data_IF_488768901985
#
_entry.id   IF_488768901985
#
_cell.length_a   1.000
_cell.length_b   1.000
_cell.length_c   1.000
_cell.angle_alpha   90.00
_cell.angle_beta   90.00
_cell.angle_gamma   90.00
#
_symmetry.space_group_name_H-M   'P 1'
#
loop_
_entity.id
_entity.type
_entity.pdbx_description
1 polymer ?
#
# COMPACT_ATOMS: atom_id res chain seq x y z
N UNK A 1 0.95 24.32 -21.68
CA UNK A 1 0.38 24.09 -19.87
C UNK A 1 -1.23 23.46 -20.19
N UNK A 2 -1.59 21.95 -19.55
CA UNK A 2 -3.14 21.91 -19.78
C UNK A 2 -3.36 21.54 -18.32
N UNK A 3 -4.46 22.24 -17.95
CA UNK A 3 -5.02 22.04 -16.76
C UNK A 3 -5.61 20.82 -16.38
N UNK A 4 -5.74 19.82 -15.40
CA UNK A 4 -6.80 18.89 -15.13
C UNK A 4 -8.31 19.67 -14.78
N UNK A 5 -9.38 18.13 -15.48
CA UNK A 5 -10.79 19.29 -15.20
C UNK A 5 -11.02 19.10 -13.90
N UNK A 6 -10.11 18.74 -12.72
CA UNK A 6 -10.01 19.08 -10.94
C UNK A 6 -9.65 20.52 -10.61
N UNK A 7 -8.64 20.50 -11.53
CA UNK A 7 -8.01 21.93 -11.27
C UNK A 7 -8.97 23.02 -11.97
N UNK A 8 -9.69 22.95 -13.17
CA UNK A 8 -10.62 24.00 -13.51
C UNK A 8 -11.54 24.16 -12.52
N UNK A 9 -12.35 22.91 -12.11
CA UNK A 9 -13.55 22.73 -11.73
C UNK A 9 -13.70 23.29 -9.64
N UNK A 10 -12.10 23.42 -8.95
CA UNK A 10 -12.58 23.68 -7.73
C UNK A 10 -11.04 24.96 -7.99
N UNK A 11 -10.65 25.37 -8.64
CA UNK A 11 -9.08 25.97 -8.61
C UNK A 11 -7.92 25.47 -7.72
N UNK A 12 -8.07 24.24 -7.78
CA UNK A 12 -6.88 23.95 -6.66
C UNK A 12 -6.14 22.32 -7.58
N UNK A 13 -4.94 22.41 -6.93
CA UNK A 13 -4.50 21.04 -7.29
C UNK A 13 -5.33 19.18 -6.55
N UNK A 14 -5.10 18.97 -7.49
CA UNK A 14 -5.87 17.59 -7.21
C UNK A 14 -4.99 17.16 -6.65
N UNK A 15 -5.25 16.78 -5.24
CA UNK A 15 -4.24 16.17 -4.08
C UNK A 15 -4.44 14.63 -4.21
N UNK A 16 -4.55 13.32 -4.89
CA UNK A 16 -4.98 12.15 -4.96
C UNK A 16 -4.26 11.62 -3.50
N UNK A 17 -4.96 10.53 -2.71
CA UNK A 17 -4.51 9.73 -2.06
C UNK A 17 -3.06 9.07 -2.50
N UNK A 18 -3.05 8.69 -3.63
CA UNK A 18 -1.57 8.58 -3.86
C UNK A 18 -0.26 9.52 -3.65
N UNK A 19 -0.89 11.08 -3.84
CA UNK A 19 0.14 11.93 -3.73
C UNK A 19 0.51 11.80 -2.38
N UNK A 20 -0.16 11.85 -1.55
CA UNK A 20 -0.23 11.80 0.13
C UNK A 20 1.08 10.30 0.56
N UNK A 21 0.45 9.33 -0.01
CA UNK A 21 0.84 8.37 0.51
C UNK A 21 2.31 7.84 -0.16
N UNK A 22 2.38 8.33 -1.74
CA UNK A 22 3.88 8.55 -2.57
C UNK A 22 4.46 9.75 -1.90
N UNK A 23 4.98 10.14 -0.74
CA UNK A 23 6.26 10.81 -0.54
C UNK A 23 7.70 10.27 -2.13
N UNK A 24 7.37 9.24 -2.42
CA UNK A 24 8.34 8.78 -3.50
C UNK A 24 8.07 8.99 -4.58
N UNK A 25 6.76 9.51 -5.38
CA UNK A 25 6.64 10.44 -6.80
C UNK A 25 6.80 11.53 -6.45
N UNK A 26 7.21 12.07 -5.73
CA UNK A 26 8.15 13.81 -5.39
C UNK A 26 9.23 13.60 -5.02
N UNK A 27 10.19 12.65 -4.91
CA UNK A 27 11.47 11.93 -4.59
C UNK A 27 12.49 12.19 -5.22
N UNK A 28 12.10 12.65 -6.85
CA UNK A 28 12.44 13.93 -8.36
C UNK A 28 12.02 14.56 -7.90
N UNK A 29 12.92 15.43 -8.02
CA UNK A 29 13.28 17.13 -8.98
C UNK A 29 12.80 16.87 -10.09
N UNK A 30 11.43 17.12 -10.64
CA UNK A 30 11.33 17.13 -12.12
C UNK A 30 11.35 18.29 -12.75
N UNK A 31 11.63 18.98 -12.06
CA UNK A 31 12.40 20.44 -12.68
C UNK A 31 14.12 20.61 -13.11
N UNK A 32 15.14 19.57 -12.69
CA UNK A 32 16.18 18.91 -13.15
C UNK A 32 16.34 17.54 -14.46
N UNK A 33 15.35 16.90 -14.96
CA UNK A 33 14.77 16.47 -15.74
C UNK A 33 14.75 16.87 -16.74
N UNK A 34 15.81 16.98 -17.72
CA UNK A 34 15.33 17.85 -18.83
C UNK A 34 15.68 16.49 -20.25
N UNK A 35 16.19 15.31 -19.71
CA UNK A 35 16.60 14.90 -21.49
C UNK A 35 15.57 13.18 -21.10
N UNK A 36 15.38 12.87 -22.20
CA UNK A 36 14.70 11.37 -22.10
C UNK A 36 15.99 10.17 -21.44
N UNK A 37 16.76 10.11 -21.60
CA UNK A 37 17.67 9.23 -21.08
C UNK A 37 18.18 9.62 -19.43
N UNK A 38 17.66 10.51 -18.98
CA UNK A 38 17.40 10.97 -17.33
C UNK A 38 16.17 10.44 -16.94
N UNK A 39 15.31 10.74 -17.65
CA UNK A 39 13.91 10.29 -17.24
C UNK A 39 13.82 8.87 -17.50
N UNK A 40 14.37 8.03 -18.22
CA UNK A 40 14.29 6.76 -18.28
C UNK A 40 15.02 6.17 -16.80
N UNK A 41 16.64 6.77 -16.43
CA UNK A 41 17.03 6.54 -15.59
C UNK A 41 16.26 6.79 -13.64
N UNK A 42 15.83 7.58 -14.00
CA UNK A 42 14.90 8.59 -12.90
C UNK A 42 13.46 7.64 -12.51
N UNK A 43 13.25 6.82 -13.66
CA UNK A 43 11.81 6.45 -13.31
C UNK A 43 12.74 4.41 -13.29
N UNK A 44 13.89 4.19 -13.45
CA UNK A 44 14.14 2.95 -13.13
C UNK A 44 14.47 3.17 -11.80
N UNK A 45 15.44 3.91 -11.21
CA UNK A 45 15.82 4.22 -10.33
C UNK A 45 14.12 4.00 -9.23
N UNK A 46 13.49 4.74 -9.43
CA UNK A 46 12.21 4.84 -8.72
C UNK A 46 11.52 3.74 -8.37
N UNK A 47 11.20 2.79 -9.58
CA UNK A 47 10.39 1.56 -9.50
C UNK A 47 11.85 0.41 -8.48
N UNK A 48 13.14 0.37 -8.29
CA UNK A 48 13.62 -0.26 -7.90
C UNK A 48 13.55 0.16 -6.43
N UNK A 49 13.20 1.65 -6.08
CA UNK A 49 13.12 2.26 -4.50
C UNK A 49 11.77 1.90 -4.16
N UNK A 50 10.48 1.89 -5.20
CA UNK A 50 9.41 2.31 -4.76
C UNK A 50 8.46 1.00 -3.75
N UNK A 51 9.17 -0.47 -3.80
CA UNK A 51 9.22 -1.49 -2.91
C UNK A 51 9.28 -0.84 -1.37
N UNK A 52 11.11 -0.68 -1.45
CA UNK A 52 11.20 -0.56 0.06
C UNK A 52 10.84 0.61 0.36
N UNK A 53 10.58 2.02 -0.34
CA UNK A 53 10.22 3.03 0.20
C UNK A 53 8.33 2.99 0.83
N UNK A 54 8.11 2.17 0.26
CA UNK A 54 6.26 1.50 0.28
C UNK A 54 6.36 1.21 1.35
N UNK A 55 7.32 -0.21 1.74
CA UNK A 55 7.43 -1.03 3.08
C UNK A 55 7.75 -0.50 3.97
N UNK A 56 8.60 1.25 4.20
CA UNK A 56 9.18 2.06 5.35
C UNK A 56 8.26 2.84 5.43
N UNK A 57 7.27 3.20 4.17
CA UNK A 57 5.99 3.88 4.86
C UNK A 57 4.93 3.58 5.97
N UNK A 58 4.75 1.88 5.09
CA UNK A 58 3.61 0.94 5.78
C UNK A 58 3.86 1.01 7.13
N UNK A 59 5.39 0.75 7.35
CA UNK A 59 5.81 0.46 8.77
C UNK A 59 5.56 1.29 9.97
N UNK A 60 5.99 2.77 9.37
CA UNK A 60 5.54 4.04 10.16
C UNK A 60 3.64 4.29 10.34
N UNK A 61 3.28 4.02 9.87
CA UNK A 61 1.97 4.23 10.38
C UNK A 61 1.30 2.37 10.85
N UNK A 62 0.99 2.68 12.57
CA UNK A 62 0.55 1.91 12.54
C UNK A 62 -0.94 1.34 12.15
N UNK A 63 -1.43 0.62 11.66
CA UNK A 63 -3.02 0.13 11.47
C UNK A 63 -3.43 0.25 12.67
N UNK A 64 -5.10 1.21 12.44
CA UNK A 64 -5.81 1.34 12.99
C UNK A 64 -7.22 0.43 13.33
N UNK A 65 -7.69 0.26 14.24
CA UNK A 65 -8.68 -0.53 14.29
C UNK A 65 -10.26 0.19 13.41
N UNK A 66 -11.10 -0.46 12.47
CA UNK A 66 -11.25 0.39 11.30
C UNK A 66 -10.78 0.37 10.13
N UNK A 67 -9.40 0.21 10.11
CA UNK A 67 -8.82 -0.04 8.54
C UNK A 67 -8.43 -0.90 7.74
N UNK A 68 -8.84 -1.52 6.52
CA UNK A 68 -8.93 -2.28 5.44
C UNK A 68 -7.71 -2.86 5.22
N UNK A 69 -8.03 -4.17 5.43
CA UNK A 69 -6.79 -5.03 5.43
C UNK A 69 -6.55 -5.62 4.42
N UNK A 70 -5.93 -6.15 3.49
CA UNK A 70 -5.47 -7.80 2.92
C UNK A 70 -4.73 -8.66 4.27
N UNK A 71 -5.00 -9.93 4.36
CA UNK A 71 -4.57 -10.89 5.21
C UNK A 71 -3.68 -12.17 4.52
N UNK A 72 -2.44 -12.29 4.54
CA UNK A 72 -1.30 -13.54 3.77
C UNK A 72 -1.59 -14.90 4.48
N UNK A 73 -2.19 -15.71 3.68
CA UNK A 73 -2.31 -17.01 3.70
C UNK A 73 -1.19 -17.81 3.57
N UNK A 74 -0.51 -17.96 4.66
CA UNK A 74 1.10 -19.29 5.06
C UNK A 74 0.40 -20.83 4.05
N UNK A 75 -1.16 -20.94 4.63
CA UNK A 75 -1.10 -22.52 4.57
C UNK A 75 -0.82 -22.84 3.13
N UNK A 76 -0.94 -22.09 2.23
CA UNK A 76 -1.17 -21.99 0.57
C UNK A 76 0.28 -22.23 0.17
N UNK A 77 2.06 -21.73 1.15
CA UNK A 77 3.01 -22.25 0.52
C UNK A 77 3.76 -23.61 0.38
N UNK A 78 2.83 -24.02 1.09
CA UNK A 78 2.90 -25.95 1.26
C UNK A 78 2.49 -26.88 0.38
N UNK A 79 1.84 -26.17 -0.39
CA UNK A 79 0.99 -26.99 -1.53
C UNK A 79 2.11 -27.17 -3.16
N UNK A 80 2.67 -28.03 -3.31
CA UNK A 80 3.47 -28.32 -4.79
C UNK A 80 2.45 -27.49 -5.68
N UNK A 81 2.56 -26.53 -6.07
CA UNK A 81 2.00 -25.99 -7.72
C UNK A 81 1.31 -24.51 -7.24
N UNK A 82 1.22 -24.35 -6.28
CA UNK A 82 0.48 -22.32 -5.79
C UNK A 82 1.62 -21.02 -6.60
N UNK A 83 3.23 -21.36 -6.82
CA UNK A 83 3.73 -20.84 -6.81
C UNK A 83 3.30 -19.08 -7.59
N UNK A 84 2.53 -19.50 -8.32
CA UNK A 84 1.67 -17.99 -8.94
C UNK A 84 0.33 -17.61 -8.27
N UNK A 85 -0.53 -18.28 -7.17
CA UNK A 85 -1.54 -17.98 -6.64
C UNK A 85 -1.28 -17.27 -6.30
N UNK A 86 -2.62 -15.87 -5.69
CA UNK A 86 -2.27 -15.02 -4.33
C UNK A 86 -2.60 -15.53 -3.37
N UNK A 87 -1.50 -14.99 -2.77
CA UNK A 87 -2.25 -15.58 -1.16
C UNK A 87 -2.27 -14.35 -0.57
N UNK A 88 -2.65 -13.34 -0.56
CA UNK A 88 -3.09 -12.14 0.12
C UNK A 88 -4.66 -12.69 -0.11
N UNK A 89 -5.95 -12.59 0.81
CA UNK A 89 -6.91 -13.18 0.99
C UNK A 89 -7.39 -11.76 1.41
N UNK A 90 -9.13 -11.90 1.76
CA UNK A 90 -9.89 -10.30 2.28
C UNK A 90 -9.65 -9.15 0.82
N UNK A 91 -10.54 -8.19 1.92
CA UNK A 91 -10.28 -7.17 2.40
C UNK A 91 -11.04 -7.85 3.76
N UNK A 92 -10.50 -7.65 5.05
CA UNK A 92 -10.61 -7.71 6.40
C UNK A 92 -10.81 -6.46 7.14
N UNK A 93 -11.93 -6.08 8.25
CA UNK A 93 -11.64 -4.75 8.85
C UNK A 93 -10.53 -5.06 9.90
N UNK A 94 -9.81 -4.31 10.56
CA UNK A 94 -8.85 -3.86 12.08
C UNK A 94 -9.53 -3.76 12.67
N UNK A 95 -9.83 -4.90 13.86
CA UNK A 95 -10.64 -5.04 14.91
C UNK A 95 -9.82 -4.39 16.30
N UNK A 96 -8.56 -4.88 16.85
CA UNK A 96 -7.97 -4.52 17.60
C UNK A 96 -6.61 -5.06 17.03
N UNK A 97 -5.47 -4.32 17.55
CA UNK A 97 -4.14 -4.26 17.98
C UNK A 97 -3.79 -5.42 19.33
N UNK A 98 -3.22 -6.41 18.97
CA UNK A 98 -2.25 -6.81 20.64
C UNK A 98 -1.30 -6.05 21.02
N UNK A 99 -0.91 -6.51 22.15
CA UNK A 99 0.58 -5.59 22.71
C UNK A 99 1.15 -6.29 21.90
N UNK A 100 1.46 -7.25 21.67
CA UNK A 100 2.37 -8.05 20.93
C UNK A 100 2.69 -7.22 19.49
N UNK A 101 2.29 -6.64 19.14
CA UNK A 101 2.05 -6.30 17.67
C UNK A 101 1.64 -6.66 16.46
N UNK A 102 0.55 -7.99 17.25
CA UNK A 102 -0.59 -8.71 16.11
C UNK A 102 -1.60 -8.01 16.10
N UNK A 103 -2.34 -8.12 15.26
CA UNK A 103 -4.09 -7.72 15.12
C UNK A 103 -4.70 -9.00 14.67
N UNK A 104 -5.37 -8.53 15.18
CA UNK A 104 -7.27 -9.11 15.35
C UNK A 104 -7.83 -8.75 14.10
N UNK A 105 -8.47 -9.75 13.27
CA UNK A 105 -8.95 -8.98 11.62
C UNK A 105 -10.20 -9.75 11.85
N UNK A 106 -11.45 -8.97 11.35
CA UNK A 106 -12.61 -9.28 10.87
C UNK A 106 -12.97 -9.47 10.07
N UNK A 107 -14.12 -10.41 9.09
CA UNK A 107 -14.50 -10.75 7.94
C UNK A 107 -15.16 -9.06 7.71
N UNK A 108 -15.87 -8.46 6.06
CA UNK A 108 -16.70 -7.76 6.10
C UNK A 108 -17.94 -7.72 6.69
N UNK A 109 -19.03 -8.97 7.23
CA UNK A 109 -19.88 -9.31 8.16
C UNK A 109 -20.33 -9.21 9.26
N UNK A 110 -18.83 -8.84 9.84
CA UNK A 110 -18.70 -8.59 11.54
C UNK A 110 -18.31 -10.17 12.32
N UNK A 111 -17.81 -11.07 11.15
CA UNK A 111 -16.97 -12.45 11.82
C UNK A 111 -15.51 -12.39 12.03
N UNK A 112 -15.46 -12.57 13.73
CA UNK A 112 -14.21 -12.23 13.93
C UNK A 112 -13.22 -13.58 13.71
N UNK A 113 -12.36 -13.50 13.23
CA UNK A 113 -11.11 -14.39 12.60
C UNK A 113 -10.31 -14.86 14.19
N UNK A 114 -10.47 -15.88 14.03
CA UNK A 114 -10.32 -17.11 14.93
C UNK A 114 -8.49 -17.02 15.66
N UNK A 115 -8.31 -16.41 14.59
CA UNK A 115 -6.71 -16.40 14.49
C UNK A 115 -5.97 -15.27 14.26
N UNK A 116 -5.16 -14.89 15.20
CA UNK A 116 -4.25 -13.35 15.36
C UNK A 116 -3.37 -13.41 13.89
N UNK A 117 -3.12 -12.09 13.32
CA UNK A 117 -2.22 -12.27 12.07
C UNK A 117 -1.02 -11.12 12.71
N UNK A 118 0.54 -11.44 12.12
CA UNK A 118 1.24 -10.77 12.70
C UNK A 118 1.25 -9.59 11.69
N UNK A 119 1.94 -8.07 11.94
CA UNK A 119 2.33 -7.06 11.26
C UNK A 119 2.92 -7.39 9.62
N UNK A 120 3.28 -8.14 9.22
CA UNK A 120 3.88 -8.77 8.35
C UNK A 120 3.34 -9.20 7.30
N UNK A 121 2.33 -9.93 8.03
CA UNK A 121 0.94 -10.75 7.10
C UNK A 121 0.32 -9.92 6.94
N UNK A 122 -0.13 -8.81 6.66
CA UNK A 122 -1.14 -8.10 7.16
C UNK A 122 -0.34 -6.13 6.16
N UNK A 123 -1.41 -6.50 4.84
CA UNK A 123 -1.71 -5.23 4.15
C UNK A 123 -2.65 -4.03 4.03
N UNK A 124 -2.38 -3.01 3.99
CA UNK A 124 -3.49 -2.35 3.98
C UNK A 124 -4.15 -2.09 2.27
N UNK A 125 -5.65 -2.43 2.51
CA UNK A 125 -6.29 -2.45 1.41
C UNK A 125 -7.02 -1.50 1.26
N UNK A 126 -6.99 -0.66 -0.24
CA UNK A 126 -7.30 0.72 -0.59
C UNK A 126 -8.54 0.02 -1.95
N UNK A 127 -9.58 0.57 -1.52
CA UNK A 127 -10.86 0.19 -2.44
C UNK A 127 -10.67 0.90 -3.34
#
# INVERSE_FOLDING_TARGET
>A
MGYSAYELLFSQLAVLPVDLEAGTFLGIDWDDVVTHEELILARVQQLEQHEEVMEKAYAKHPLKPGDLVLAYNKSLESQWGNLFKNHWNGPYWVREQHISGAYILEELDGTLLGRRFAAEHIKRFYP
#
